data_IF_057149368953
#
_entry.id   IF_057149368953
#
_cell.length_a   1.000
_cell.length_b   1.000
_cell.length_c   1.000
_cell.angle_alpha   90.00
_cell.angle_beta   90.00
_cell.angle_gamma   90.00
#
_symmetry.space_group_name_H-M   'P 1'
#
loop_
_entity.id
_entity.type
_entity.pdbx_description
1 polymer ?
#
# COMPACT_ATOMS: atom_id res chain seq x y z
N UNK A 1 -47.72 -4.75 -14.88
CA UNK A 1 -46.69 -4.33 -14.14
C UNK A 1 -47.29 -2.76 -13.68
N UNK A 2 -47.24 -2.78 -12.27
CA UNK A 2 -47.24 -2.06 -11.89
C UNK A 2 -46.50 -0.68 -11.76
N UNK A 3 -46.49 0.17 -11.32
CA UNK A 3 -45.75 1.48 -11.92
C UNK A 3 -45.03 1.79 -10.42
N UNK A 4 -44.79 1.09 -9.28
CA UNK A 4 -44.67 0.88 -7.90
C UNK A 4 -43.54 -0.03 -7.80
N UNK A 5 -43.95 -0.77 -8.86
CA UNK A 5 -42.77 -2.02 -9.07
C UNK A 5 -41.35 -1.59 -9.74
N UNK A 6 -41.60 -0.88 -10.85
CA UNK A 6 -40.42 -0.43 -11.65
C UNK A 6 -39.97 1.03 -10.76
N UNK A 7 -40.33 1.49 -9.79
CA UNK A 7 -39.58 2.71 -9.22
C UNK A 7 -38.57 1.82 -7.60
N UNK A 8 -39.52 0.95 -7.41
CA UNK A 8 -38.22 0.10 -6.71
C UNK A 8 -37.36 -0.69 -7.13
N UNK A 9 -37.81 -1.46 -8.49
CA UNK A 9 -36.24 -1.83 -9.26
C UNK A 9 -35.48 -1.09 -9.87
N UNK A 10 -35.76 0.38 -10.09
CA UNK A 10 -34.64 1.54 -10.45
C UNK A 10 -33.94 1.96 -9.13
N UNK A 11 -35.02 1.97 -7.72
CA UNK A 11 -33.93 2.12 -6.65
C UNK A 11 -33.36 1.40 -6.49
N UNK A 12 -33.71 -0.12 -6.24
CA UNK A 12 -32.58 -1.36 -5.69
C UNK A 12 -31.56 -0.94 -7.18
N UNK A 13 -31.56 -0.95 -8.10
CA UNK A 13 -30.13 -0.92 -9.00
C UNK A 13 -29.63 0.25 -8.91
N UNK A 14 -30.15 1.68 -8.23
CA UNK A 14 -29.19 2.51 -7.84
C UNK A 14 -28.52 2.50 -7.02
N UNK A 15 -28.93 1.55 -5.71
CA UNK A 15 -28.13 1.24 -5.01
C UNK A 15 -27.04 0.32 -4.82
N UNK A 16 -27.32 -0.68 -5.95
CA UNK A 16 -26.34 -1.66 -6.00
C UNK A 16 -24.76 -1.22 -7.22
N UNK A 17 -25.09 0.15 -7.85
CA UNK A 17 -23.95 0.85 -8.36
C UNK A 17 -23.17 1.73 -7.46
N UNK A 18 -24.06 2.04 -6.04
CA UNK A 18 -23.26 3.42 -5.81
C UNK A 18 -21.60 2.31 -4.55
N UNK A 19 -21.87 1.11 -4.75
CA UNK A 19 -20.54 0.52 -3.95
C UNK A 19 -19.36 -0.07 -4.67
N UNK A 20 -18.95 0.54 -6.12
CA UNK A 20 -18.36 0.22 -7.07
C UNK A 20 -17.19 1.18 -6.99
N UNK A 21 -17.01 2.08 -5.99
CA UNK A 21 -16.07 3.00 -6.47
C UNK A 21 -15.23 2.98 -4.89
N UNK A 22 -14.75 2.26 -4.08
CA UNK A 22 -13.70 1.62 -3.49
C UNK A 22 -12.46 1.41 -4.33
N UNK A 23 -11.74 2.64 -4.09
CA UNK A 23 -10.34 3.16 -4.56
C UNK A 23 -9.41 2.19 -3.73
N UNK A 24 -9.14 0.85 -4.33
CA UNK A 24 -8.12 -0.12 -4.18
C UNK A 24 -6.82 0.17 -4.13
N UNK A 25 -6.53 1.39 -4.48
CA UNK A 25 -5.02 1.82 -4.02
C UNK A 25 -4.23 1.34 -3.47
N UNK A 26 -4.78 1.11 -2.09
CA UNK A 26 -3.92 1.07 -0.86
C UNK A 26 -2.48 0.17 -1.27
N UNK A 27 -2.67 -1.29 -2.36
CA UNK A 27 -1.77 -2.40 -2.73
C UNK A 27 -1.06 -1.68 -3.65
N UNK A 28 -1.75 -0.69 -4.69
CA UNK A 28 -0.88 -0.45 -5.63
C UNK A 28 0.11 0.82 -5.26
N UNK A 29 -0.18 1.68 -4.14
CA UNK A 29 0.54 2.67 -4.41
C UNK A 29 1.88 2.30 -3.03
N UNK A 30 1.54 1.52 -2.28
CA UNK A 30 2.52 0.93 -0.87
C UNK A 30 3.62 0.43 -1.34
N UNK A 31 4.66 0.80 -0.48
CA UNK A 31 5.95 0.56 -0.23
C UNK A 31 6.79 0.08 0.91
N UNK A 32 7.39 -0.95 1.09
CA UNK A 32 7.82 -1.25 2.09
C UNK A 32 9.29 -1.70 2.33
N UNK A 33 10.08 -0.96 3.16
CA UNK A 33 11.10 -0.78 3.94
C UNK A 33 11.69 -2.09 4.48
N UNK A 34 12.67 -2.72 3.60
CA UNK A 34 13.38 -4.10 4.15
C UNK A 34 14.77 -3.67 4.50
N UNK A 35 15.36 -4.94 5.67
CA UNK A 35 16.67 -4.65 5.42
C UNK A 35 17.18 -6.35 5.69
N UNK A 36 18.24 -6.42 5.83
CA UNK A 36 19.09 -8.30 5.49
C UNK A 36 19.19 -8.30 6.88
N UNK A 37 19.33 -9.34 7.31
CA UNK A 37 20.15 -9.83 8.51
C UNK A 37 21.58 -10.05 8.35
N UNK A 38 22.26 -9.68 9.24
CA UNK A 38 23.69 -10.06 9.87
C UNK A 38 23.94 -11.47 9.60
N UNK A 39 23.10 -12.21 10.41
CA UNK A 39 23.58 -13.71 10.79
C UNK A 39 22.45 -14.45 10.26
N UNK A 40 21.49 -14.14 9.07
CA UNK A 40 20.75 -15.34 8.49
C UNK A 40 20.24 -14.84 6.63
N UNK A 41 20.01 -15.27 5.92
CA UNK A 41 19.51 -14.37 4.79
C UNK A 41 18.24 -14.56 4.71
N UNK A 42 17.67 -13.55 5.40
CA UNK A 42 16.48 -13.43 6.15
C UNK A 42 16.26 -12.08 5.63
N UNK A 43 15.30 -11.64 5.21
CA UNK A 43 14.16 -10.08 5.13
C UNK A 43 13.69 -9.92 6.30
N UNK A 44 14.03 -8.54 6.84
CA UNK A 44 13.43 -8.23 8.32
C UNK A 44 12.76 -7.03 7.22
N UNK A 45 11.38 -6.81 8.16
CA UNK A 45 10.93 -5.47 7.85
C UNK A 45 10.94 -4.69 9.10
N UNK A 46 10.99 -3.22 8.06
CA UNK A 46 11.14 -1.84 9.49
C UNK A 46 9.78 -1.20 9.26
N UNK A 47 9.48 -0.72 7.68
CA UNK A 47 8.40 0.32 7.99
C UNK A 47 7.91 -0.08 6.34
N UNK A 48 6.53 0.74 6.14
CA UNK A 48 5.47 0.37 5.49
C UNK A 48 5.00 1.88 5.01
N UNK A 49 5.22 2.57 3.89
CA UNK A 49 4.80 3.58 3.59
C UNK A 49 3.36 3.48 2.47
N UNK A 50 2.52 3.74 3.31
CA UNK A 50 1.12 3.28 2.43
C UNK A 50 0.27 4.74 2.95
N UNK A 51 0.40 6.12 2.17
CA UNK A 51 -0.42 7.09 2.12
C UNK A 51 -1.45 7.19 1.15
N UNK A 52 -2.14 8.47 1.35
CA UNK A 52 -3.08 8.71 0.42
C UNK A 52 -2.39 9.36 -0.72
N UNK A 53 -1.35 9.96 -0.42
CA UNK A 53 -0.55 10.88 -1.39
C UNK A 53 -0.42 10.35 -2.84
N UNK A 54 0.16 8.87 -3.29
CA UNK A 54 0.15 8.05 -4.23
C UNK A 54 1.49 7.66 -4.22
N UNK A 55 1.26 6.92 -5.17
CA UNK A 55 2.63 5.72 -5.42
C UNK A 55 4.13 6.80 -5.12
N UNK A 56 4.14 7.82 -6.08
CA UNK A 56 5.42 8.32 -6.04
C UNK A 56 5.46 8.95 -4.64
N UNK A 57 4.82 9.09 -4.21
CA UNK A 57 5.61 10.21 -3.03
C UNK A 57 5.79 9.05 -1.51
N UNK A 58 5.16 7.68 -1.43
CA UNK A 58 5.60 6.51 -0.86
C UNK A 58 6.73 5.97 -1.25
N UNK A 59 7.05 5.85 -2.46
CA UNK A 59 8.14 5.68 -3.02
C UNK A 59 9.33 6.18 -2.57
N UNK A 60 9.40 7.66 -2.93
CA UNK A 60 10.07 8.47 -2.53
C UNK A 60 10.56 8.37 -1.08
N UNK A 61 9.87 8.29 -0.37
CA UNK A 61 9.54 8.49 1.13
C UNK A 61 10.32 7.47 1.60
N UNK A 62 10.08 5.74 1.30
CA UNK A 62 10.83 4.82 1.42
C UNK A 62 12.15 4.97 1.02
N UNK A 63 12.48 5.16 -0.19
CA UNK A 63 13.69 5.58 -0.81
C UNK A 63 14.86 6.62 0.22
N UNK A 64 14.36 7.27 0.30
CA UNK A 64 14.54 8.79 1.37
C UNK A 64 15.14 7.66 3.12
N UNK A 65 14.12 7.38 3.32
CA UNK A 65 13.94 6.57 4.90
C UNK A 65 15.69 5.14 4.77
N UNK A 66 15.93 4.49 3.58
CA UNK A 66 16.35 3.53 3.18
C UNK A 66 18.10 4.13 3.35
N UNK A 67 17.89 5.44 2.31
CA UNK A 67 19.50 5.86 2.08
C UNK A 67 19.71 6.60 3.41
N UNK A 68 18.66 6.92 4.46
CA UNK A 68 18.80 7.53 5.78
C UNK A 68 19.37 6.44 6.73
N UNK A 69 18.92 5.32 6.77
CA UNK A 69 19.04 4.27 7.64
C UNK A 69 20.67 3.64 6.94
N UNK A 70 20.98 3.66 5.40
CA UNK A 70 22.12 3.56 4.74
C UNK A 70 23.33 3.70 5.36
N UNK A 71 22.99 5.19 5.42
CA UNK A 71 24.20 6.16 5.90
C UNK A 71 24.75 6.30 7.61
N UNK A 72 24.16 5.63 8.14
CA UNK A 72 24.54 5.56 9.82
C UNK A 72 25.49 4.94 9.90
N UNK A 73 26.59 5.46 10.51
CA UNK A 73 27.86 4.80 10.68
C UNK A 73 28.12 3.43 11.74
N UNK A 74 28.54 2.68 11.13
CA UNK A 74 28.45 1.38 11.09
C UNK A 74 27.70 0.13 10.87
N UNK A 75 26.81 0.90 9.79
CA UNK A 75 25.70 0.01 9.48
C UNK A 75 26.20 -1.20 8.51
N UNK A 76 25.94 -1.81 8.12
CA UNK A 76 26.80 -3.04 7.94
C UNK A 76 25.59 -4.13 6.70
N UNK A 77 24.22 -3.56 7.21
CA UNK A 77 23.42 -4.14 6.40
C UNK A 77 22.73 -3.67 5.19
N UNK A 78 22.04 -4.31 4.33
CA UNK A 78 21.46 -3.43 3.44
C UNK A 78 19.99 -3.09 3.85
N UNK A 79 19.84 -2.04 3.05
CA UNK A 79 17.85 -1.67 2.91
C UNK A 79 17.89 -1.60 1.82
N UNK A 80 16.50 -1.43 1.75
CA UNK A 80 15.85 -1.36 0.15
C UNK A 80 14.50 -1.50 0.09
N UNK A 81 14.17 -0.58 -0.59
CA UNK A 81 12.71 -0.74 -1.00
C UNK A 81 11.61 -1.52 -1.71
N UNK A 82 10.52 -1.94 -1.23
CA UNK A 82 9.91 -3.14 -2.13
C UNK A 82 8.13 -2.91 -2.37
N UNK A 83 7.75 -2.86 -3.57
CA UNK A 83 6.08 -2.47 -4.04
C UNK A 83 5.78 -3.63 -3.36
N UNK A 84 4.72 -2.89 -2.20
CA UNK A 84 3.93 -3.96 -1.78
C UNK A 84 3.61 -3.78 -0.33
N UNK A 85 2.84 -4.18 0.13
CA UNK A 85 2.23 -4.45 1.67
C UNK A 85 3.31 -5.46 2.41
N UNK A 86 3.43 -5.68 3.85
CA UNK A 86 4.20 -6.45 4.21
C UNK A 86 3.17 -7.19 4.95
N UNK A 87 3.71 -8.50 4.44
CA UNK A 87 2.62 -10.08 4.71
C UNK A 87 3.23 -10.80 6.10
N UNK A 88 2.27 -11.03 7.33
CA UNK A 88 3.41 -11.60 8.45
C UNK A 88 3.30 -13.17 8.26
#
# INVERSE_FOLDING_TARGET
MTKKRVLAFLAFIVCLTAVALVDWTGERSTYTLYRNSVTAPMRIHIATFNTSDGEDYNRQNCDIAANLFQAQPGVIVKYWCEKGSYRR
#
